data_IF_884241672072
#
_entry.id   IF_884241672072
#
_cell.length_a   1.000
_cell.length_b   1.000
_cell.length_c   1.000
_cell.angle_alpha   90.00
_cell.angle_beta   90.00
_cell.angle_gamma   90.00
#
_symmetry.space_group_name_H-M   'P 1'
#
loop_
_entity.id
_entity.type
_entity.pdbx_description
1 polymer ?
#
# COMPACT_ATOMS: atom_id res chain seq x y z
N UNK A 1 47.51 49.07 12.15
CA UNK A 1 47.57 47.82 11.28
C UNK A 1 46.51 47.12 12.14
N UNK A 2 45.00 47.15 11.23
CA UNK A 2 44.07 46.47 11.26
C UNK A 2 44.17 45.07 10.84
N UNK A 3 43.91 43.92 11.43
CA UNK A 3 43.61 43.14 10.88
C UNK A 3 42.31 42.69 10.55
N UNK A 4 41.55 42.92 9.24
CA UNK A 4 40.46 42.06 9.38
C UNK A 4 40.14 40.68 9.05
N UNK A 5 40.00 39.96 10.22
CA UNK A 5 39.99 38.51 9.36
C UNK A 5 38.29 38.52 9.85
N UNK A 6 38.30 38.13 8.15
CA UNK A 6 36.88 37.76 7.28
C UNK A 6 36.67 36.37 8.35
N UNK A 7 35.40 36.52 9.03
CA UNK A 7 34.79 35.22 9.10
C UNK A 7 34.34 34.78 8.19
N UNK A 8 34.73 33.64 7.18
CA UNK A 8 33.86 33.24 6.39
C UNK A 8 32.43 32.32 7.05
N UNK A 9 31.46 32.76 7.17
CA UNK A 9 30.63 31.73 7.73
C UNK A 9 30.82 31.00 6.67
N UNK A 10 30.86 29.44 6.55
CA UNK A 10 30.52 28.33 5.96
C UNK A 10 29.35 27.96 6.64
N UNK A 11 28.17 28.32 5.48
CA UNK A 11 27.26 27.91 5.61
C UNK A 11 27.20 26.19 5.13
N UNK A 12 26.84 25.33 6.10
CA UNK A 12 26.72 24.10 5.50
C UNK A 12 25.85 24.01 5.38
N UNK A 13 24.84 23.72 4.45
CA UNK A 13 23.84 23.33 4.01
C UNK A 13 23.65 22.07 4.00
N UNK A 14 23.07 21.43 5.02
CA UNK A 14 22.99 19.70 5.20
C UNK A 14 21.76 20.03 3.65
N UNK A 15 22.06 19.04 2.83
CA UNK A 15 20.99 19.08 1.45
C UNK A 15 19.92 17.51 2.30
N UNK A 16 19.17 17.90 2.84
CA UNK A 16 18.12 16.80 2.89
C UNK A 16 17.65 16.25 1.87
N UNK A 17 18.05 14.96 1.77
CA UNK A 17 17.91 14.24 0.32
C UNK A 17 16.53 14.38 0.89
N UNK A 18 15.60 14.55 -0.17
CA UNK A 18 14.31 13.70 -0.24
C UNK A 18 13.82 12.79 -0.91
N UNK A 19 14.17 11.82 0.55
CA UNK A 19 14.32 10.83 0.71
C UNK A 19 12.31 10.19 0.72
N UNK A 20 11.58 11.22 0.40
CA UNK A 20 10.35 11.15 0.04
C UNK A 20 10.31 10.56 -1.48
N UNK A 21 10.39 8.92 -1.82
CA UNK A 21 9.73 8.58 -2.66
C UNK A 21 8.74 9.17 -2.73
N UNK A 22 8.26 9.59 -3.98
CA UNK A 22 7.22 9.51 -4.16
C UNK A 22 6.42 7.97 -4.25
N UNK A 23 5.79 7.54 -3.18
CA UNK A 23 5.40 6.52 -3.17
C UNK A 23 3.80 6.95 -3.34
N UNK A 24 3.37 6.45 -4.79
CA UNK A 24 2.06 6.49 -5.32
C UNK A 24 1.33 5.66 -4.14
N UNK A 25 0.08 6.20 -3.41
CA UNK A 25 0.01 5.32 -2.97
C UNK A 25 -0.89 4.43 -2.96
N UNK A 26 -0.55 3.08 -3.01
CA UNK A 26 -1.56 1.83 -3.49
C UNK A 26 -2.52 1.70 -3.70
N UNK A 27 -2.96 1.84 -4.91
CA UNK A 27 -4.68 2.25 -4.91
C UNK A 27 -5.09 1.03 -4.27
N UNK A 28 -5.12 0.10 -4.63
CA UNK A 28 -5.80 -1.32 -3.50
C UNK A 28 -5.06 -1.71 -2.28
N UNK A 29 -5.50 -1.61 -1.10
CA UNK A 29 -5.29 -1.81 0.27
C UNK A 29 -6.08 -3.17 0.86
N UNK A 30 -5.75 -4.36 0.96
CA UNK A 30 -6.22 -5.31 1.55
C UNK A 30 -5.66 -5.65 2.83
N UNK A 31 -6.64 -5.77 4.03
CA UNK A 31 -5.84 -6.57 5.31
C UNK A 31 -6.15 -7.78 5.32
N UNK A 32 -6.12 -9.05 5.81
CA UNK A 32 -5.96 -10.45 5.91
C UNK A 32 -6.27 -10.60 7.19
N UNK A 33 -7.31 -11.41 7.38
CA UNK A 33 -7.11 -11.88 8.91
C UNK A 33 -5.72 -13.12 9.50
N UNK A 34 -5.86 -13.64 8.67
CA UNK A 34 -3.98 -14.76 8.28
C UNK A 34 -3.19 -13.95 7.29
N UNK A 35 -2.28 -14.49 7.70
CA UNK A 35 -0.82 -13.92 7.09
C UNK A 35 -0.95 -14.54 5.67
N UNK A 36 -0.85 -13.67 4.52
CA UNK A 36 -0.75 -14.01 2.94
C UNK A 36 -0.28 -15.39 2.80
N UNK A 37 -0.49 -15.89 1.79
CA UNK A 37 0.31 -17.66 1.43
C UNK A 37 1.67 -17.53 0.81
N UNK A 38 1.56 -15.77 0.05
CA UNK A 38 3.02 -15.43 -0.44
C UNK A 38 3.03 -13.90 0.06
N UNK A 39 4.29 -13.37 -0.63
CA UNK A 39 4.08 -12.68 -0.58
C UNK A 39 4.13 -11.76 -2.20
N UNK A 40 3.23 -12.45 -2.86
CA UNK A 40 2.95 -12.04 -4.27
C UNK A 40 1.79 -12.66 -4.98
N UNK A 41 0.80 -12.37 -5.28
CA UNK A 41 0.00 -12.99 -5.90
C UNK A 41 -0.67 -12.26 -7.10
N UNK A 42 -1.16 -12.48 -8.37
CA UNK A 42 -1.56 -12.92 -8.92
C UNK A 42 -3.06 -12.89 -9.51
N UNK A 43 -3.77 -11.88 -9.46
CA UNK A 43 -5.22 -12.59 -9.18
C UNK A 43 -6.40 -10.97 -10.25
N UNK A 44 -6.37 -12.13 -11.36
CA UNK A 44 -7.10 -11.44 -12.03
C UNK A 44 -6.66 -10.72 -12.97
N UNK A 45 -4.96 -11.03 -13.44
CA UNK A 45 -4.13 -9.71 -13.80
C UNK A 45 -3.87 -8.46 -12.30
N UNK A 46 -4.16 -8.47 -11.47
CA UNK A 46 -3.74 -7.59 -10.55
C UNK A 46 -2.78 -8.17 -9.43
N UNK A 47 -1.44 -7.59 -10.11
CA UNK A 47 -0.39 -7.99 -9.01
C UNK A 47 -0.42 -7.61 -7.88
N UNK A 48 -0.55 -8.28 -6.76
CA UNK A 48 -0.71 -7.79 -5.37
C UNK A 48 0.59 -7.99 -4.87
N UNK A 49 0.99 -7.11 -3.66
CA UNK A 49 2.58 -7.72 -2.92
C UNK A 49 1.86 -7.51 -1.30
N UNK A 50 2.50 -8.77 -0.46
CA UNK A 50 1.64 -8.87 0.63
C UNK A 50 3.33 -8.91 1.28
N UNK A 51 2.65 -8.55 2.86
CA UNK A 51 4.20 -8.56 3.63
C UNK A 51 2.85 -9.16 5.04
N UNK A 52 3.17 -10.49 5.65
CA UNK A 52 2.38 -10.65 6.61
C UNK A 52 0.83 -10.41 6.77
N UNK A 53 0.31 -9.56 6.79
CA UNK A 53 -1.55 -9.57 7.01
C UNK A 53 -2.02 -8.15 5.93
N UNK A 54 -1.04 -7.73 5.27
CA UNK A 54 -1.27 -6.61 4.13
C UNK A 54 -0.74 -6.86 3.00
N UNK A 55 -1.68 -6.81 1.84
CA UNK A 55 -1.81 -7.19 0.45
C UNK A 55 -1.47 -5.34 -0.04
N UNK A 56 -0.83 -5.03 -0.88
CA UNK A 56 -1.82 -3.80 -1.43
C UNK A 56 -1.26 -4.18 -3.02
N UNK A 57 -1.86 -3.50 -3.58
CA UNK A 57 -1.79 -2.97 -5.41
C UNK A 57 -1.39 -1.90 -5.94
N UNK A 58 -0.90 -1.52 -7.06
CA UNK A 58 -0.94 -0.24 -7.44
C UNK A 58 -1.64 0.11 -8.37
N UNK A 59 -1.84 -1.18 -8.94
CA UNK A 59 -3.40 -0.79 -10.95
C UNK A 59 -3.68 -1.81 -10.52
N UNK A 60 -4.79 -1.33 -10.91
CA UNK A 60 -5.98 -2.84 -11.46
C UNK A 60 -7.18 -2.25 -11.74
N UNK A 61 -7.59 -2.90 -12.84
CA UNK A 61 -8.90 -2.96 -13.15
C UNK A 61 -9.99 -3.66 -12.85
N UNK A 62 -10.97 -3.03 -12.59
CA UNK A 62 -12.18 -4.02 -12.40
C UNK A 62 -13.23 -3.35 -11.24
N UNK A 63 -14.33 -3.58 -10.67
CA UNK A 63 -15.10 -3.43 -9.50
C UNK A 63 -14.48 -4.10 -8.60
N UNK A 64 -14.17 -3.07 -7.36
CA UNK A 64 -13.50 -3.42 -6.30
C UNK A 64 -14.21 -4.59 -5.66
N UNK A 65 -15.69 -4.68 -5.60
CA UNK A 65 -16.12 -5.72 -5.25
C UNK A 65 -15.51 -7.33 -5.54
N UNK A 66 -15.78 -7.41 -7.02
CA UNK A 66 -14.68 -8.39 -7.49
C UNK A 66 -13.11 -8.69 -7.36
N UNK A 67 -12.63 -7.76 -7.05
CA UNK A 67 -11.29 -7.75 -7.10
C UNK A 67 -11.09 -8.63 -5.03
N UNK A 68 -12.01 -7.70 -4.30
CA UNK A 68 -11.61 -8.10 -3.31
C UNK A 68 -12.14 -9.92 -3.41
N UNK A 69 -13.34 -10.51 -4.02
CA UNK A 69 -13.87 -11.90 -3.49
C UNK A 69 -12.65 -12.03 -4.43
N UNK A 70 -12.01 -12.23 -5.52
CA UNK A 70 -11.18 -12.98 -6.07
C UNK A 70 -9.49 -12.81 -5.12
N UNK A 71 -9.55 -11.70 -4.61
CA UNK A 71 -8.70 -11.78 -3.20
C UNK A 71 -8.95 -12.84 -2.25
N UNK A 72 -9.98 -12.71 -1.84
CA UNK A 72 -10.33 -13.64 -0.59
C UNK A 72 -10.70 -15.02 -1.01
N UNK A 73 -10.67 -15.33 -2.16
CA UNK A 73 -10.49 -16.92 -2.89
C UNK A 73 -9.22 -17.50 -2.37
N UNK A 74 -7.96 -17.05 -2.69
CA UNK A 74 -6.66 -16.86 -3.07
C UNK A 74 -6.43 -16.56 -1.61
N UNK A 75 -6.31 -15.50 -0.80
CA UNK A 75 -5.82 -15.50 0.19
C UNK A 75 -6.16 -15.46 1.54
N UNK A 76 -7.27 -16.21 1.62
CA UNK A 76 -8.11 -16.04 2.50
C UNK A 76 -9.03 -14.81 2.82
N UNK A 77 -9.97 -14.91 4.14
CA UNK A 77 -10.83 -14.15 4.46
C UNK A 77 -9.87 -12.67 4.99
N UNK A 78 -10.80 -11.57 4.52
CA UNK A 78 -9.93 -10.13 4.84
C UNK A 78 -10.95 -9.22 5.95
N UNK A 79 -10.04 -8.83 6.44
CA UNK A 79 -10.45 -7.90 7.75
C UNK A 79 -10.80 -6.29 6.83
N UNK A 80 -10.36 -6.01 6.09
CA UNK A 80 -10.54 -4.97 5.01
C UNK A 80 -10.20 -5.03 3.69
N UNK A 81 -10.69 -4.27 2.88
CA UNK A 81 -10.05 -3.88 1.50
C UNK A 81 -10.98 -2.08 1.53
N UNK A 82 -9.84 -1.72 0.87
CA UNK A 82 -9.54 -0.35 0.42
C UNK A 82 -9.27 0.09 -1.04
N UNK A 83 -10.26 0.99 -1.45
CA UNK A 83 -9.60 1.60 -2.88
C UNK A 83 -9.30 3.41 -2.90
N UNK A 84 -8.00 3.57 -2.82
CA UNK A 84 -7.75 4.60 -2.92
C UNK A 84 -8.33 6.12 -1.53
N UNK A 85 -8.17 4.99 -0.90
CA UNK A 85 -8.77 5.19 0.81
C UNK A 85 -9.73 5.07 1.22
N UNK A 86 -10.52 4.69 0.05
CA UNK A 86 -12.09 4.08 0.78
C UNK A 86 -11.93 2.74 0.84
N UNK A 87 -12.37 2.57 1.63
CA UNK A 87 -12.96 0.97 2.51
C UNK A 87 -14.15 0.29 2.10
N UNK A 88 -14.72 -0.66 1.69
CA UNK A 88 -15.57 -0.92 1.46
C UNK A 88 -16.57 -0.95 2.71
N UNK A 89 -17.88 -0.83 2.55
CA UNK A 89 -18.64 -1.13 3.69
C UNK A 89 -18.62 -2.51 4.15
N UNK A 90 -18.87 -2.68 5.59
CA UNK A 90 -19.46 -3.55 6.08
C UNK A 90 -19.71 -4.10 5.37
N UNK A 91 -20.85 -4.58 4.72
CA UNK A 91 -21.65 -5.25 4.11
C UNK A 91 -21.32 -5.77 2.70
N UNK A 92 -20.72 -4.83 2.25
CA UNK A 92 -19.45 -5.25 0.90
C UNK A 92 -18.87 -6.01 1.56
N UNK A 93 -17.69 -5.71 2.24
CA UNK A 93 -17.07 -7.05 2.85
C UNK A 93 -17.30 -8.30 3.27
N UNK A 94 -18.40 -8.42 3.90
CA UNK A 94 -19.16 -9.46 3.99
C UNK A 94 -19.44 -10.80 2.78
N UNK A 95 -20.13 -9.67 1.67
CA UNK A 95 -20.09 -10.24 0.35
C UNK A 95 -18.78 -11.01 -0.29
N UNK A 96 -17.82 -10.12 0.00
CA UNK A 96 -16.34 -10.34 -0.82
C UNK A 96 -15.94 -11.74 0.18
N UNK A 97 -15.83 -11.56 1.60
CA UNK A 97 -15.81 -13.07 2.32
C UNK A 97 -16.65 -14.10 1.95
N UNK A 98 -17.25 -13.89 1.87
CA UNK A 98 -18.51 -15.26 0.91
C UNK A 98 -17.74 -16.17 0.49
N UNK A 99 -16.97 -15.21 -0.64
CA UNK A 99 -16.33 -16.00 -1.17
C UNK A 99 -15.23 -17.05 -0.80
N UNK A 100 -14.39 -15.78 0.03
CA UNK A 100 -12.85 -16.62 1.18
C UNK A 100 -13.33 -18.46 1.06
N UNK A 101 -12.05 -18.74 1.20
CA UNK A 101 -11.57 -20.35 1.56
C UNK A 101 -11.86 -20.37 3.15
#
# INVERSE_FOLDING_TARGET
MIRLSVLAALSAFAAIPAAAQPTQPAQYRAELVLPAPANRLIVREVVWRCGGEICVAPTGNGRPAVLCAALARQAGALRSFAVEGRALSGEELEKCNARAR
#
